data_IF_226220790133
#
_entry.id   IF_226220790133
#
_cell.length_a   1.000
_cell.length_b   1.000
_cell.length_c   1.000
_cell.angle_alpha   90.00
_cell.angle_beta   90.00
_cell.angle_gamma   90.00
#
_symmetry.space_group_name_H-M   'P 1'
#
loop_
_entity.id
_entity.type
_entity.pdbx_description
1 polymer ?
#
# COMPACT_ATOMS: atom_id res chain seq x y z
N UNK A 1 35.95 8.74 -63.21
CA UNK A 1 36.06 8.92 -61.63
C UNK A 1 34.94 8.32 -61.47
N UNK A 2 35.49 6.89 -60.74
CA UNK A 2 34.84 6.21 -59.41
C UNK A 2 34.71 6.24 -57.94
N UNK A 3 33.36 6.57 -57.39
CA UNK A 3 33.90 6.87 -55.73
C UNK A 3 33.68 5.76 -55.08
N UNK A 4 34.20 5.12 -54.85
CA UNK A 4 34.11 3.93 -53.59
C UNK A 4 33.30 4.19 -52.22
N UNK A 5 32.47 3.47 -52.29
CA UNK A 5 31.89 4.19 -50.40
C UNK A 5 32.56 2.59 -49.94
N UNK A 6 32.91 3.36 -48.88
CA UNK A 6 33.46 1.98 -47.86
C UNK A 6 32.00 2.04 -46.69
N UNK A 7 31.65 0.76 -46.51
CA UNK A 7 30.84 0.24 -45.54
C UNK A 7 31.66 0.23 -44.51
N UNK A 8 31.92 0.80 -43.13
CA UNK A 8 32.28 -0.02 -42.11
C UNK A 8 31.22 -0.59 -41.34
N UNK A 9 31.24 -1.88 -41.08
CA UNK A 9 30.36 -2.91 -40.26
C UNK A 9 30.62 -2.60 -38.96
N UNK A 10 30.02 -2.28 -37.79
CA UNK A 10 30.00 -2.21 -36.35
C UNK A 10 29.64 -3.37 -36.14
N UNK A 11 29.88 -4.65 -35.81
CA UNK A 11 29.43 -5.17 -34.73
C UNK A 11 29.54 -5.38 -33.22
N UNK A 12 28.30 -4.67 -32.68
CA UNK A 12 27.83 -4.82 -31.91
C UNK A 12 27.94 -5.55 -31.16
N UNK A 13 28.43 -6.21 -30.06
CA UNK A 13 28.60 -7.37 -29.35
C UNK A 13 27.93 -7.25 -28.12
N UNK A 14 26.63 -7.30 -27.87
CA UNK A 14 25.35 -7.81 -27.32
C UNK A 14 26.07 -8.78 -26.50
N UNK A 15 26.98 -8.62 -25.05
CA UNK A 15 27.36 -9.54 -23.87
C UNK A 15 25.55 -9.58 -23.17
N UNK A 16 25.38 -10.92 -22.51
CA UNK A 16 24.04 -10.76 -21.98
C UNK A 16 24.10 -10.49 -20.51
N UNK A 17 23.11 -9.59 -20.18
CA UNK A 17 23.54 -8.80 -18.81
C UNK A 17 22.73 -10.31 -17.52
N UNK A 18 23.96 -11.76 -17.35
CA UNK A 18 23.64 -12.03 -15.93
C UNK A 18 24.19 -10.80 -14.48
N UNK A 19 23.36 -10.17 -14.47
CA UNK A 19 23.93 -9.45 -12.96
C UNK A 19 23.49 -10.27 -12.11
N UNK A 20 24.58 -11.14 -11.54
CA UNK A 20 24.29 -11.96 -10.07
C UNK A 20 24.66 -10.59 -9.07
N UNK A 21 23.34 -10.75 -8.48
CA UNK A 21 23.28 -9.74 -7.17
C UNK A 21 24.05 -9.79 -6.18
N UNK A 22 25.57 -9.03 -6.20
CA UNK A 22 26.00 -9.19 -4.92
C UNK A 22 25.55 -8.12 -3.92
N UNK A 23 25.15 -8.81 -3.07
CA UNK A 23 24.28 -8.54 -1.95
C UNK A 23 25.79 -7.10 -1.37
N UNK A 24 25.53 -6.06 -0.75
CA UNK A 24 26.34 -5.39 -0.07
C UNK A 24 26.79 -5.43 1.08
N UNK A 25 27.77 -5.53 1.51
CA UNK A 25 27.75 -5.89 3.01
C UNK A 25 27.10 -5.14 3.85
N UNK A 26 26.04 -5.17 4.51
CA UNK A 26 25.63 -4.82 5.78
C UNK A 26 26.38 -3.85 6.58
N UNK A 27 26.06 -2.48 6.03
CA UNK A 27 26.64 -1.51 6.93
C UNK A 27 25.74 -1.55 8.44
N UNK A 28 26.34 -1.49 9.38
CA UNK A 28 25.65 -1.58 10.64
C UNK A 28 25.30 -0.10 10.94
N UNK A 29 23.29 0.18 10.75
CA UNK A 29 22.89 0.68 10.77
C UNK A 29 22.70 1.55 11.85
N UNK A 30 23.41 2.32 12.78
CA UNK A 30 23.77 3.34 13.90
C UNK A 30 22.10 3.20 13.83
N UNK A 31 20.98 2.45 15.11
CA UNK A 31 19.83 3.14 15.17
C UNK A 31 19.81 4.39 15.32
N UNK A 32 18.92 5.37 14.51
CA UNK A 32 18.33 6.69 14.68
C UNK A 32 17.75 6.63 16.18
N UNK A 33 18.49 7.20 16.72
CA UNK A 33 17.51 7.52 18.57
C UNK A 33 15.64 7.75 18.33
N UNK A 34 14.94 7.84 17.24
CA UNK A 34 13.57 7.42 17.15
C UNK A 34 13.24 6.40 16.58
N UNK A 35 14.03 5.77 16.68
CA UNK A 35 13.76 3.63 15.82
C UNK A 35 12.52 3.28 16.76
N UNK A 36 11.42 2.79 16.15
CA UNK A 36 10.42 2.74 16.66
C UNK A 36 10.60 1.03 17.55
N UNK A 37 10.63 0.78 18.46
CA UNK A 37 10.87 -0.79 19.52
C UNK A 37 9.81 -1.81 19.30
N UNK A 38 9.88 -1.62 18.17
CA UNK A 38 8.57 -3.27 17.54
C UNK A 38 8.35 -4.09 18.72
N UNK A 39 8.99 -4.20 20.30
CA UNK A 39 9.16 -5.21 20.72
C UNK A 39 7.93 -4.86 21.61
N UNK A 40 7.66 -3.46 22.16
CA UNK A 40 7.05 -2.68 22.58
C UNK A 40 5.73 -2.33 22.04
N UNK A 41 5.81 -2.33 20.71
CA UNK A 41 4.67 -2.08 19.77
C UNK A 41 3.05 -2.49 20.32
N UNK A 42 2.24 -1.94 19.93
CA UNK A 42 0.59 -2.46 20.40
C UNK A 42 0.80 -3.92 19.21
N UNK A 43 0.75 -5.25 20.15
CA UNK A 43 0.10 -6.13 19.62
C UNK A 43 -1.22 -6.10 18.73
N UNK A 44 -2.17 -6.13 17.57
CA UNK A 44 -3.12 -6.75 17.35
C UNK A 44 -3.32 -7.90 16.93
N UNK A 45 -2.65 -8.58 16.63
CA UNK A 45 -2.29 -10.09 16.72
C UNK A 45 -1.12 -10.90 16.15
N UNK A 46 -1.33 -12.31 16.48
CA UNK A 46 0.01 -12.76 16.37
C UNK A 46 1.09 -11.82 14.66
N UNK A 47 2.28 -11.39 15.00
CA UNK A 47 2.93 -10.90 13.78
C UNK A 47 2.33 -9.69 13.15
N UNK A 48 1.45 -9.08 13.79
CA UNK A 48 0.84 -7.63 13.55
C UNK A 48 1.05 -6.60 15.16
N UNK A 49 1.86 -5.94 14.64
CA UNK A 49 2.00 -5.13 16.05
C UNK A 49 1.89 -3.49 15.29
N UNK A 50 1.30 -2.59 15.94
CA UNK A 50 1.02 -1.12 15.51
C UNK A 50 1.92 -0.07 16.23
N UNK A 51 2.02 0.30 15.34
CA UNK A 51 2.82 1.94 16.57
C UNK A 51 2.25 3.39 15.65
N UNK A 52 1.85 4.23 16.77
CA UNK A 52 1.27 5.05 16.32
C UNK A 52 1.78 6.34 17.08
N UNK A 53 2.30 7.27 16.96
CA UNK A 53 2.78 8.47 16.78
C UNK A 53 2.06 10.12 16.40
N UNK A 54 2.94 11.32 16.64
CA UNK A 54 2.08 12.49 16.68
C UNK A 54 3.81 13.02 16.75
N UNK A 55 4.35 13.84 15.33
CA UNK A 55 4.93 14.92 15.60
C UNK A 55 4.72 16.04 15.28
N UNK A 56 5.46 16.95 16.13
CA UNK A 56 5.05 18.33 16.36
C UNK A 56 6.10 19.40 15.46
N UNK A 57 6.99 18.75 14.60
CA UNK A 57 8.17 19.42 14.15
C UNK A 57 8.53 18.68 12.78
N UNK A 58 8.47 19.26 11.47
CA UNK A 58 8.42 20.35 11.42
C UNK A 58 7.35 21.17 11.53
N UNK A 59 6.20 20.53 11.41
CA UNK A 59 4.14 20.32 11.67
C UNK A 59 3.87 19.46 12.18
N UNK A 60 2.44 19.87 12.66
CA UNK A 60 1.91 18.77 12.87
C UNK A 60 1.69 17.70 11.95
N UNK A 61 2.24 16.60 12.56
CA UNK A 61 2.11 15.06 11.97
C UNK A 61 1.35 14.18 12.60
N UNK A 62 0.52 12.98 12.52
CA UNK A 62 -0.20 11.89 13.21
C UNK A 62 0.14 10.66 12.32
N UNK A 63 0.91 10.04 12.20
CA UNK A 63 1.17 8.50 12.53
C UNK A 63 0.84 7.11 12.79
N UNK A 64 0.53 6.37 11.67
CA UNK A 64 -0.29 4.82 12.27
C UNK A 64 0.81 3.97 11.01
N UNK A 65 1.57 2.83 12.09
CA UNK A 65 2.49 2.24 11.31
C UNK A 65 1.64 0.53 11.71
N UNK A 66 1.37 -0.21 10.89
CA UNK A 66 1.37 -1.59 10.89
C UNK A 66 2.65 -2.34 10.62
N UNK A 67 3.48 -3.28 11.13
CA UNK A 67 4.44 -3.91 10.70
C UNK A 67 3.38 -5.01 10.94
N UNK A 68 3.62 -5.91 9.52
CA UNK A 68 3.16 -7.46 9.40
C UNK A 68 4.15 -8.12 8.84
N UNK A 69 4.59 -9.57 10.08
CA UNK A 69 5.52 -10.66 9.57
C UNK A 69 4.61 -11.13 8.42
N UNK A 70 4.81 -11.46 7.27
CA UNK A 70 4.64 -12.15 6.43
C UNK A 70 4.47 -13.71 6.41
N UNK A 71 5.94 -14.25 6.90
CA UNK A 71 6.56 -15.61 7.57
C UNK A 71 4.97 -15.91 8.33
N UNK A 72 4.35 -15.33 9.20
CA UNK A 72 3.61 -15.77 10.36
C UNK A 72 2.96 -16.92 9.52
N UNK A 73 3.11 -17.82 10.97
CA UNK A 73 1.78 -19.43 10.50
C UNK A 73 0.67 -18.88 10.06
N UNK A 74 -0.22 -19.15 9.11
CA UNK A 74 -1.77 -19.14 8.93
C UNK A 74 -2.05 -17.40 8.05
N UNK A 75 -1.08 -16.84 8.33
CA UNK A 75 -1.06 -15.10 7.66
C UNK A 75 -1.74 -15.22 5.78
N UNK A 76 -2.50 -14.59 6.22
CA UNK A 76 -2.94 -14.62 4.51
C UNK A 76 -3.33 -13.10 4.21
N UNK A 77 -3.06 -12.65 2.95
CA UNK A 77 -3.97 -11.45 2.62
C UNK A 77 -4.66 -11.69 1.84
N UNK A 78 -5.69 -10.66 1.36
CA UNK A 78 -7.41 -10.72 0.59
C UNK A 78 -7.07 -9.39 -0.04
N UNK A 79 -7.76 -9.21 -1.09
CA UNK A 79 -8.07 -8.03 -1.97
C UNK A 79 -9.11 -7.78 -2.06
N UNK A 80 -9.81 -6.80 -2.27
CA UNK A 80 -11.45 -6.21 -3.45
C UNK A 80 -11.68 -7.44 -4.61
N UNK A 81 -12.20 -8.19 -4.68
CA UNK A 81 -12.35 -9.08 -5.07
C UNK A 81 -13.05 -8.45 -6.99
N UNK A 82 -12.83 -8.78 -7.93
CA UNK A 82 -13.63 -8.52 -9.30
C UNK A 82 -14.43 -8.70 -9.41
N UNK A 83 -15.42 -7.87 -10.14
CA UNK A 83 -17.20 -8.04 -10.40
C UNK A 83 -17.10 -9.43 -10.89
N UNK A 84 -18.34 -10.37 -10.52
CA UNK A 84 -18.39 -11.33 -11.36
C UNK A 84 -19.16 -11.08 -13.25
N UNK A 85 -19.73 -9.67 -13.21
CA UNK A 85 -19.93 -9.46 -14.39
C UNK A 85 -18.73 -8.10 -15.10
N UNK A 86 -17.40 -8.88 -14.70
CA UNK A 86 -16.85 -8.06 -15.65
C UNK A 86 -16.46 -7.91 -16.71
N UNK A 87 -16.55 -8.99 -17.05
CA UNK A 87 -16.61 -9.50 -18.88
C UNK A 87 -17.72 -8.69 -19.54
N UNK A 88 -18.61 -8.37 -19.36
CA UNK A 88 -19.44 -7.28 -19.80
C UNK A 88 -19.06 -6.17 -20.34
N UNK A 89 -17.96 -5.78 -20.08
CA UNK A 89 -17.33 -4.13 -20.14
C UNK A 89 -18.34 -3.33 -19.12
N UNK A 90 -18.38 -4.26 -17.87
CA UNK A 90 -18.79 -3.75 -16.55
C UNK A 90 -17.13 -3.06 -15.92
N UNK A 91 -17.53 -2.60 -14.99
CA UNK A 91 -16.31 -2.05 -13.84
C UNK A 91 -15.70 -3.11 -13.61
N UNK A 92 -14.39 -2.81 -12.95
CA UNK A 92 -13.56 -4.15 -12.13
C UNK A 92 -13.73 -4.29 -10.65
N UNK A 93 -14.01 -3.45 -9.91
CA UNK A 93 -14.62 -3.17 -8.52
C UNK A 93 -15.61 -3.02 -8.23
N UNK A 94 -16.01 -3.13 -6.82
CA UNK A 94 -17.17 -2.08 -5.92
C UNK A 94 -16.44 -1.50 -5.22
N UNK A 95 -16.23 -0.43 -5.27
CA UNK A 95 -15.80 0.68 -4.11
C UNK A 95 -16.79 0.18 -2.62
N UNK A 96 -15.89 0.03 -1.51
CA UNK A 96 -15.81 0.08 -0.45
C UNK A 96 -15.05 0.96 0.72
N UNK A 97 -15.68 1.36 1.61
CA UNK A 97 -15.00 2.05 2.60
C UNK A 97 -13.86 0.47 3.44
N UNK A 98 -12.67 1.30 3.91
CA UNK A 98 -11.91 -0.34 4.40
C UNK A 98 -12.72 -1.34 6.07
N UNK A 99 -13.97 -0.25 6.44
CA UNK A 99 -14.23 -1.32 7.49
C UNK A 99 -15.77 -1.99 6.60
N UNK A 100 -16.11 -1.21 6.19
CA UNK A 100 -16.84 -2.12 5.30
C UNK A 100 -16.56 -3.38 4.46
N UNK A 101 -15.41 -3.29 3.87
CA UNK A 101 -14.66 -3.88 3.38
C UNK A 101 -14.41 -5.46 4.70
N UNK A 102 -13.79 -5.19 5.60
CA UNK A 102 -13.40 -5.22 6.39
C UNK A 102 -14.68 -6.39 6.64
N UNK A 103 -15.64 -5.72 7.16
CA UNK A 103 -17.32 -6.65 7.73
C UNK A 103 -17.52 -7.59 6.95
N UNK A 104 -17.70 -7.63 5.12
CA UNK A 104 -17.50 -7.87 4.18
C UNK A 104 -16.82 -9.75 4.25
N UNK A 105 -15.57 -9.15 4.06
CA UNK A 105 -14.87 -10.29 4.21
C UNK A 105 -14.99 -11.08 5.66
N UNK A 106 -15.42 -10.70 6.19
CA UNK A 106 -15.52 -11.93 7.74
C UNK A 106 -16.98 -12.32 7.53
N UNK A 107 -18.02 -11.78 7.00
CA UNK A 107 -19.39 -12.51 6.40
C UNK A 107 -19.04 -13.18 5.52
N UNK A 108 -18.16 -13.74 4.67
CA UNK A 108 -17.67 -14.51 3.25
C UNK A 108 -16.73 -15.63 4.39
N UNK A 109 -16.49 -15.94 6.13
CA UNK A 109 -15.89 -16.42 6.31
C UNK A 109 -14.42 -16.41 6.04
N UNK A 110 -13.93 -15.46 6.01
CA UNK A 110 -12.59 -14.86 6.54
C UNK A 110 -12.34 -13.80 7.21
N UNK A 111 -11.44 -14.38 8.37
CA UNK A 111 -11.90 -13.38 9.40
C UNK A 111 -10.49 -12.03 9.10
N UNK A 112 -11.10 -11.79 8.25
CA UNK A 112 -10.06 -9.96 8.36
C UNK A 112 -9.57 -9.42 9.60
N UNK A 113 -8.49 -9.56 10.16
CA UNK A 113 -8.38 -8.45 11.14
C UNK A 113 -7.77 -7.55 11.48
N UNK A 114 -7.33 -6.91 9.87
CA UNK A 114 -6.73 -5.37 9.67
C UNK A 114 -6.93 -5.03 7.88
N UNK A 115 -7.74 -4.27 8.06
CA UNK A 115 -7.74 -3.62 6.37
C UNK A 115 -7.43 -2.24 6.38
N UNK A 116 -6.93 -2.13 5.00
CA UNK A 116 -6.41 -0.74 4.62
C UNK A 116 -6.78 -0.32 3.27
N UNK A 117 -6.58 0.71 2.51
CA UNK A 117 -6.19 1.40 1.51
C UNK A 117 -5.52 0.86 0.68
N UNK A 118 -5.60 0.48 -0.99
CA UNK A 118 -4.62 0.05 -1.87
C UNK A 118 -4.59 0.85 -3.18
N UNK A 119 -5.13 0.65 -3.63
CA UNK A 119 -4.78 0.60 -5.51
C UNK A 119 -5.63 2.25 -5.70
N UNK A 120 -5.20 3.23 -6.34
CA UNK A 120 -5.84 4.31 -6.75
C UNK A 120 -6.80 3.66 -8.19
N UNK A 121 -8.09 4.44 -8.03
CA UNK A 121 -9.27 3.78 -8.97
C UNK A 121 -9.84 5.32 -9.86
N UNK A 122 -10.79 4.54 -10.72
CA UNK A 122 -11.97 5.90 -11.60
C UNK A 122 -13.09 4.80 -12.12
N UNK A 123 -13.72 5.80 -11.87
CA UNK A 123 -14.62 7.03 -11.20
C UNK A 123 -14.14 6.89 -10.36
N UNK A 124 -14.42 8.26 -9.22
CA UNK A 124 -14.95 8.68 -7.72
C UNK A 124 -15.76 9.12 -7.62
N UNK A 125 -16.98 9.03 -7.83
CA UNK A 125 -18.09 10.09 -8.01
C UNK A 125 -18.75 10.35 -6.81
N UNK A 126 -19.16 11.55 -6.28
CA UNK A 126 -19.86 11.73 -5.26
C UNK A 126 -20.65 11.31 -5.15
N UNK A 127 -21.26 10.89 -3.83
CA UNK A 127 -20.78 10.91 -2.60
C UNK A 127 -19.63 10.36 -2.69
N UNK A 128 -18.27 10.74 -1.62
CA UNK A 128 -17.40 9.68 -1.83
C UNK A 128 -17.78 8.36 -1.12
N UNK A 129 -18.56 8.23 0.29
CA UNK A 129 -18.21 7.18 0.71
C UNK A 129 -19.40 6.08 -0.09
N UNK A 130 -19.68 6.38 -1.24
CA UNK A 130 -20.80 5.68 -1.74
C UNK A 130 -20.08 4.03 -2.67
N UNK A 131 -20.82 3.60 -2.34
CA UNK A 131 -20.07 2.22 -2.97
C UNK A 131 -20.62 1.58 -4.39
N UNK A 132 -20.04 2.19 -5.51
CA UNK A 132 -20.50 2.18 -6.72
C UNK A 132 -19.02 1.27 -7.47
N UNK A 133 -19.51 1.45 -8.52
CA UNK A 133 -18.56 0.05 -9.20
C UNK A 133 -17.41 1.48 -9.83
N UNK A 134 -16.08 0.63 -10.10
CA UNK A 134 -14.69 1.64 -11.01
C UNK A 134 -13.80 0.75 -11.18
N UNK A 135 -13.05 1.07 -12.09
CA UNK A 135 -11.83 0.53 -12.60
C UNK A 135 -10.47 0.72 -11.74
N UNK A 136 -9.49 -0.25 -11.02
CA UNK A 136 -8.44 0.11 -10.73
C UNK A 136 -7.42 1.10 -11.56
N UNK A 137 -6.24 1.55 -11.43
CA UNK A 137 -5.40 1.99 -12.07
C UNK A 137 -3.62 1.70 -11.91
N UNK A 138 -3.87 0.51 -12.19
CA UNK A 138 -2.83 -0.69 -11.93
C UNK A 138 -3.43 -1.81 -11.72
N UNK A 139 -1.83 -2.52 -12.07
CA UNK A 139 -2.33 -4.65 -11.69
C UNK A 139 -2.60 -5.27 -10.56
N UNK A 140 -3.66 -5.56 -10.31
CA UNK A 140 -4.05 -6.23 -9.69
C UNK A 140 -4.45 -7.63 -9.41
N UNK A 141 -4.57 -8.08 -8.62
CA UNK A 141 -4.79 -9.62 -8.18
C UNK A 141 -4.99 -9.58 -7.05
N UNK A 142 -6.87 -10.87 -6.87
CA UNK A 142 -7.15 -10.52 -5.38
C UNK A 142 -7.61 -12.45 -5.33
N UNK A 143 -6.85 -13.00 -4.29
CA UNK A 143 -6.75 -14.67 -4.25
C UNK A 143 -6.58 -15.37 -5.60
N UNK A 144 -5.42 -15.03 -6.25
CA UNK A 144 -5.06 -15.58 -7.09
C UNK A 144 -5.79 -15.39 -8.95
N UNK A 145 -6.82 -14.12 -8.75
CA UNK A 145 -7.69 -14.25 -9.54
C UNK A 145 -6.91 -12.82 -10.42
N UNK A 146 -7.21 -12.75 -11.12
CA UNK A 146 -6.51 -11.14 -12.15
C UNK A 146 -7.62 -10.14 -12.01
N UNK A 147 -7.97 -8.84 -11.42
CA UNK A 147 -8.35 -7.86 -10.81
C UNK A 147 -8.33 -7.00 -12.07
N UNK A 148 -7.13 -5.98 -12.19
CA UNK A 148 -6.97 -5.56 -13.53
C UNK A 148 -5.46 -5.59 -13.77
N UNK A 149 -5.53 -5.21 -15.14
CA UNK A 149 -4.13 -5.44 -16.16
C UNK A 149 -3.93 -3.97 -16.23
N UNK A 150 -3.15 -3.24 -15.03
CA UNK A 150 -2.25 -2.20 -15.35
C UNK A 150 -0.80 -2.63 -15.52
N UNK A 151 -0.31 -1.59 -16.15
CA UNK A 151 1.27 -1.47 -16.29
C UNK A 151 1.69 -0.37 -15.90
N UNK A 152 3.13 -0.44 -15.52
CA UNK A 152 4.21 0.55 -15.85
C UNK A 152 3.88 1.34 -14.32
N UNK A 153 3.62 0.74 -13.29
CA UNK A 153 3.14 0.76 -11.87
C UNK A 153 3.71 0.04 -11.02
N UNK A 154 4.48 0.45 -9.87
CA UNK A 154 5.27 -0.50 -8.61
C UNK A 154 3.71 -1.01 -8.37
N UNK A 155 4.10 -1.98 -8.48
CA UNK A 155 3.22 -2.94 -7.27
C UNK A 155 4.22 -3.78 -6.10
N UNK A 156 2.89 -4.04 -4.78
CA UNK A 156 3.49 -5.01 -3.92
C UNK A 156 2.88 -6.50 -4.59
N UNK A 157 3.79 -7.65 -4.62
CA UNK A 157 3.67 -8.37 -5.11
C UNK A 157 3.78 -9.83 -4.00
N UNK A 158 2.46 -10.34 -3.52
CA UNK A 158 2.87 -12.08 -3.07
C UNK A 158 2.28 -12.93 -3.77
N UNK A 159 3.53 -14.00 -3.52
CA UNK A 159 3.19 -14.72 -4.10
C UNK A 159 2.39 -15.97 -3.60
N UNK A 160 2.06 -17.06 -4.33
CA UNK A 160 1.60 -18.42 -3.17
C UNK A 160 2.43 -19.14 -2.65
N UNK A 161 3.91 -18.96 -2.64
CA UNK A 161 4.20 -19.76 -2.17
C UNK A 161 4.98 -18.87 -0.64
N UNK A 162 4.19 -17.83 -0.61
CA UNK A 162 4.69 -16.50 0.26
C UNK A 162 5.29 -15.59 0.12
N UNK A 163 6.18 -16.00 -0.65
CA UNK A 163 7.30 -14.74 -1.09
C UNK A 163 6.85 -13.07 -1.60
N UNK A 164 7.44 -12.47 -1.12
CA UNK A 164 6.53 -11.09 -1.04
C UNK A 164 7.97 -10.37 -2.33
N UNK A 165 7.33 -9.69 -2.87
CA UNK A 165 8.61 -8.21 -3.59
C UNK A 165 7.91 -6.97 -3.77
N UNK A 166 8.13 -6.14 -3.92
CA UNK A 166 8.03 -5.07 -5.06
C UNK A 166 8.79 -4.96 -6.23
N UNK A 167 7.88 -4.52 -7.16
CA UNK A 167 8.40 -4.05 -8.35
C UNK A 167 7.62 -3.19 -9.66
N UNK A 168 8.18 -2.77 -10.38
CA UNK A 168 7.25 -2.09 -11.88
C UNK A 168 6.44 -3.59 -12.66
N UNK A 169 5.52 -3.35 -12.81
CA UNK A 169 4.92 -4.42 -13.54
C UNK A 169 4.36 -4.16 -14.93
N UNK A 170 4.58 -4.79 -15.69
CA UNK A 170 4.13 -4.67 -17.12
C UNK A 170 2.94 -5.14 -17.77
N UNK A 171 2.73 -4.98 -18.82
CA UNK A 171 1.46 -5.85 -19.47
C UNK A 171 1.27 -7.25 -19.82
N UNK A 172 2.64 -7.84 -19.90
CA UNK A 172 3.01 -9.34 -19.97
C UNK A 172 2.51 -10.15 -18.20
N UNK A 173 2.36 -9.45 -17.40
CA UNK A 173 2.20 -10.34 -16.19
C UNK A 173 0.76 -10.71 -15.76
N UNK A 174 0.99 -11.82 -15.69
CA UNK A 174 -0.39 -12.80 -15.24
C UNK A 174 -0.29 -12.86 -14.03
N UNK A 175 -1.19 -13.24 -13.30
CA UNK A 175 -1.60 -13.46 -11.79
C UNK A 175 -1.07 -15.38 -11.58
N UNK A 176 -1.07 -16.29 -12.34
CA UNK A 176 -0.66 -17.75 -12.25
C UNK A 176 -0.14 -17.91 -11.00
N UNK A 177 0.91 -17.41 -10.51
CA UNK A 177 1.76 -17.69 -9.20
C UNK A 177 1.46 -16.61 -8.04
N UNK A 178 0.65 -15.37 -8.47
CA UNK A 178 0.52 -14.57 -7.56
C UNK A 178 -0.73 -14.89 -6.14
N UNK A 179 -0.70 -14.69 -5.37
CA UNK A 179 -1.47 -14.75 -4.33
C UNK A 179 -2.85 -13.14 -4.00
N UNK A 180 -1.62 -12.34 -4.02
CA UNK A 180 -2.27 -10.61 -4.25
C UNK A 180 -1.39 -9.70 -5.01
N UNK A 181 -1.94 -8.80 -5.31
CA UNK A 181 -1.03 -7.81 -5.76
C UNK A 181 -2.27 -6.62 -5.82
N UNK A 182 -1.39 -5.32 -5.74
CA UNK A 182 -1.96 -4.12 -5.47
C UNK A 182 -0.58 -3.14 -5.92
N UNK A 183 -1.25 -1.74 -6.75
CA UNK A 183 -0.54 -0.98 -7.08
C UNK A 183 -0.34 0.30 -6.65
N UNK A 184 0.91 1.15 -6.43
CA UNK A 184 0.69 2.53 -6.11
C UNK A 184 1.45 3.51 -7.59
N UNK A 185 1.05 4.78 -7.08
CA UNK A 185 1.70 5.63 -8.44
C UNK A 185 3.12 5.37 -8.17
N UNK A 186 3.77 5.37 -7.12
CA UNK A 186 5.36 5.64 -7.65
C UNK A 186 6.18 4.40 -6.28
N UNK A 187 7.05 4.17 -6.51
CA UNK A 187 8.39 4.18 -5.47
C UNK A 187 8.48 5.70 -4.54
N UNK A 188 8.49 5.51 -3.35
CA UNK A 188 8.88 6.36 -2.26
C UNK A 188 10.23 6.21 -1.84
N UNK A 189 10.86 4.70 -1.99
CA UNK A 189 11.82 4.43 -1.48
C UNK A 189 12.12 3.31 -2.22
N UNK A 190 13.45 3.00 -3.22
CA UNK A 190 13.74 2.09 -3.99
C UNK A 190 15.23 1.55 -3.56
N UNK A 191 15.25 0.11 -3.04
CA UNK A 191 16.89 -0.49 -2.93
C UNK A 191 17.78 0.27 -1.58
N UNK A 192 16.56 0.91 -0.74
CA UNK A 192 17.38 1.40 0.35
C UNK A 192 17.33 3.25 0.09
N UNK A 193 17.33 3.72 -1.05
CA UNK A 193 17.18 4.92 -1.69
C UNK A 193 15.73 5.64 -1.47
N UNK A 194 15.66 6.83 -0.74
CA UNK A 194 14.72 7.57 -0.80
C UNK A 194 14.44 8.33 -1.82
N UNK A 195 13.50 8.30 -2.80
CA UNK A 195 13.23 8.39 -4.47
C UNK A 195 12.45 10.34 -3.64
N UNK A 196 12.95 11.27 -4.89
CA UNK A 196 12.71 12.73 -4.58
C UNK A 196 10.78 12.77 -5.08
N UNK A 197 10.91 13.89 -4.58
CA UNK A 197 8.96 13.98 -4.33
C UNK A 197 8.95 16.15 -4.56
N UNK A 198 7.56 16.34 -5.19
CA UNK A 198 7.42 17.50 -5.00
C UNK A 198 7.34 17.77 -3.37
N UNK A 199 6.30 18.88 -3.28
CA UNK A 199 6.26 19.38 -1.75
C UNK A 199 5.12 19.54 -1.37
N UNK A 200 4.16 18.95 -2.12
CA UNK A 200 2.26 19.00 -1.84
C UNK A 200 2.58 17.56 -0.79
N UNK A 201 1.34 18.44 0.33
CA UNK A 201 1.01 17.84 1.82
C UNK A 201 -0.23 17.26 1.91
N UNK A 202 -0.12 15.76 1.47
CA UNK A 202 -1.40 15.11 1.60
C UNK A 202 -1.50 13.99 2.71
N UNK A 203 -2.94 14.20 3.15
CA UNK A 203 -2.94 12.12 3.92
C UNK A 203 -2.22 11.34 3.01
N UNK A 204 -1.75 10.22 3.05
CA UNK A 204 -1.32 9.32 2.58
C UNK A 204 -1.60 8.15 2.90
N UNK A 205 -1.16 6.92 1.88
CA UNK A 205 -0.95 5.84 2.66
C UNK A 205 0.52 5.03 1.52
N UNK A 206 1.25 4.20 2.32
CA UNK A 206 1.70 3.75 2.06
C UNK A 206 2.53 2.12 1.94
N UNK A 207 2.57 1.18 1.78
CA UNK A 207 3.56 0.08 1.88
C UNK A 207 5.38 0.41 1.83
N UNK A 208 5.82 -0.76 2.99
CA UNK A 208 7.23 -0.69 2.70
C UNK A 208 7.22 -2.12 3.02
N UNK A 209 8.74 -2.57 2.36
CA UNK A 209 8.98 -3.88 2.31
C UNK A 209 10.11 -4.40 3.21
N UNK A 210 10.52 -5.42 3.67
CA UNK A 210 12.44 -5.17 3.80
C UNK A 210 12.66 -6.14 2.96
N UNK A 211 14.38 -5.91 3.56
CA UNK A 211 14.90 -6.31 1.80
C UNK A 211 14.66 -7.94 2.11
N UNK A 212 14.56 -8.73 3.20
CA UNK A 212 14.19 -10.18 3.36
C UNK A 212 13.02 -10.56 2.50
N UNK A 213 11.97 -9.69 2.39
CA UNK A 213 10.70 -9.41 1.83
C UNK A 213 9.68 -9.97 3.09
N UNK A 214 10.13 -9.80 4.16
CA UNK A 214 9.17 -10.66 5.77
C UNK A 214 8.70 -9.51 6.25
N UNK A 215 8.79 -8.37 5.99
CA UNK A 215 8.14 -7.47 6.78
C UNK A 215 7.44 -6.15 6.17
N UNK A 216 5.96 -6.81 5.77
CA UNK A 216 5.05 -5.44 5.35
C UNK A 216 4.88 -4.08 6.01
N UNK A 217 5.32 -3.40 6.27
CA UNK A 217 4.48 -2.12 6.63
C UNK A 217 3.65 -1.37 5.94
N UNK A 218 2.70 -1.17 6.53
CA UNK A 218 1.45 -0.01 6.01
C UNK A 218 1.92 1.17 6.93
N UNK A 219 2.16 1.81 6.30
CA UNK A 219 2.35 3.65 7.05
C UNK A 219 1.07 4.62 6.71
N UNK A 220 0.40 5.05 7.18
CA UNK A 220 -1.03 5.75 6.90
C UNK A 220 -0.17 7.20 7.72
N UNK A 221 -0.49 8.42 6.74
CA UNK A 221 -0.16 9.66 7.42
C UNK A 221 -1.67 10.38 7.42
N UNK A 222 -2.56 10.63 8.34
CA UNK A 222 -3.46 11.62 8.36
C UNK A 222 -2.81 12.99 8.18
N UNK A 223 -4.02 13.40 7.23
CA UNK A 223 -4.13 15.47 6.88
C UNK A 223 -4.73 15.29 6.52
N UNK A 224 -4.69 17.52 6.55
CA UNK A 224 -5.80 18.49 6.15
C UNK A 224 -6.67 18.42 7.62
N UNK A 225 -5.85 18.08 8.93
CA UNK A 225 -6.84 18.49 9.66
C UNK A 225 -5.71 19.68 10.35
N UNK A 226 -5.95 20.12 11.81
CA UNK A 226 -5.08 21.04 12.37
C UNK A 226 -4.51 20.03 13.42
N UNK A 227 -4.83 18.82 13.63
CA UNK A 227 -3.21 18.08 14.17
C UNK A 227 -2.78 17.20 13.42
N UNK A 228 -2.67 17.34 11.90
CA UNK A 228 -1.92 16.62 11.06
C UNK A 228 -1.86 17.54 9.77
N UNK A 229 -0.93 17.99 9.01
CA UNK A 229 -0.92 18.27 7.99
C UNK A 229 -0.91 17.61 6.32
N UNK A 230 -0.58 16.32 6.87
CA UNK A 230 0.06 15.36 5.28
C UNK A 230 1.41 15.68 5.50
N UNK A 231 1.88 14.84 4.26
CA UNK A 231 3.53 14.49 4.47
C UNK A 231 3.46 14.36 2.52
N UNK A 232 4.29 14.75 2.34
CA UNK A 232 5.23 14.41 1.06
C UNK A 232 5.34 13.27 0.65
N UNK A 233 5.78 12.71 -0.30
CA UNK A 233 6.14 11.56 -0.74
C UNK A 233 7.44 10.93 -0.67
N UNK A 234 8.60 11.57 -0.34
CA UNK A 234 9.68 11.81 0.17
C UNK A 234 9.62 11.59 1.79
N UNK A 235 9.11 12.24 2.35
CA UNK A 235 8.88 11.63 3.79
C UNK A 235 8.66 10.75 3.88
N UNK A 236 7.70 9.81 2.97
CA UNK A 236 6.63 8.45 3.61
C UNK A 236 8.20 7.26 2.93
N UNK A 237 9.33 7.55 2.24
CA UNK A 237 10.17 6.99 2.01
C UNK A 237 11.03 6.99 3.30
N UNK A 238 11.48 8.58 3.31
CA UNK A 238 12.31 8.15 4.85
C UNK A 238 11.79 7.70 5.97
N UNK A 239 10.55 7.56 6.39
CA UNK A 239 9.94 7.09 7.71
C UNK A 239 9.96 5.32 7.21
N UNK A 240 9.72 5.07 5.67
CA UNK A 240 9.77 3.66 5.41
C UNK A 240 11.32 3.21 5.78
N UNK A 241 11.97 4.00 5.26
CA UNK A 241 13.68 3.39 5.75
C UNK A 241 14.05 3.36 7.38
N UNK A 242 13.24 4.37 7.88
CA UNK A 242 13.58 4.70 9.30
C UNK A 242 12.71 3.55 10.13
N UNK A 243 12.00 2.94 9.99
CA UNK A 243 11.07 1.70 10.01
C UNK A 243 11.76 0.26 9.56
N UNK A 244 13.03 0.49 8.68
CA UNK A 244 13.64 -1.23 8.18
C UNK A 244 12.95 -1.66 6.77
N UNK A 245 12.50 -0.74 6.34
CA UNK A 245 12.02 -0.66 4.66
C UNK A 245 13.22 -0.54 3.80
N UNK A 246 13.16 -1.70 2.85
CA UNK A 246 14.44 -1.62 1.65
C UNK A 246 13.54 -0.87 0.52
N UNK A 247 12.48 -1.12 0.14
CA UNK A 247 11.44 -0.69 -0.97
C UNK A 247 10.17 -0.50 -0.21
N UNK A 248 9.78 0.77 -0.86
CA UNK A 248 8.12 1.47 -0.51
C UNK A 248 7.45 1.86 -1.43
N UNK A 249 5.93 2.03 -1.82
CA UNK A 249 5.45 2.13 -2.76
C UNK A 249 4.53 3.60 -2.13
N UNK A 250 4.15 4.76 -2.86
CA UNK A 250 2.67 5.48 -2.19
C UNK A 250 1.85 5.05 -3.09
N UNK A 251 1.08 4.80 -2.10
CA UNK A 251 -0.56 3.98 -2.92
C UNK A 251 -1.42 5.03 -3.29
N UNK A 252 -2.72 4.98 -3.01
CA UNK A 252 -4.08 6.05 -2.98
C UNK A 252 -4.11 6.74 -1.41
N UNK A 253 -4.08 8.16 -1.62
CA UNK A 253 -3.63 8.70 -0.81
C UNK A 253 -5.07 9.68 -0.51
N UNK A 254 -4.98 10.60 0.02
CA UNK A 254 -6.06 11.99 0.55
C UNK A 254 -7.08 11.56 1.20
N UNK A 255 -8.46 11.30 0.69
CA UNK A 255 -9.72 10.98 0.70
C UNK A 255 -9.18 8.92 1.40
N UNK A 256 -8.60 8.64 0.59
CA UNK A 256 -8.60 7.18 0.99
C UNK A 256 -7.81 6.30 1.61
N UNK A 257 -7.08 7.54 2.42
CA UNK A 257 -5.76 7.13 3.64
C UNK A 257 -6.88 6.79 4.83
N UNK A 258 -6.97 4.88 4.69
CA UNK A 258 -7.73 4.25 5.63
C UNK A 258 -6.97 3.02 6.20
N UNK A 259 -6.79 2.99 7.75
CA UNK A 259 -6.55 1.44 8.40
C UNK A 259 -7.66 1.48 9.53
N UNK A 260 -8.11 0.43 9.32
CA UNK A 260 -8.78 -0.74 10.41
C UNK A 260 -8.50 -1.71 10.53
N UNK A 261 -9.01 -1.74 12.27
CA UNK A 261 -8.11 -2.90 12.56
C UNK A 261 -10.07 -3.84 13.26
N UNK A 262 -10.13 -5.16 13.22
CA UNK A 262 -11.01 -5.81 14.27
C UNK A 262 -10.63 -5.85 14.99
N UNK A 263 -11.19 -4.32 16.33
CA UNK A 263 -10.99 -5.18 17.54
C UNK A 263 -12.18 -5.70 18.35
N UNK A 264 -11.77 -6.81 19.08
CA UNK A 264 -12.71 -7.48 19.88
C UNK A 264 -13.42 -7.02 20.85
N UNK A 265 -12.25 -6.31 21.57
CA UNK A 265 -12.71 -5.73 22.78
C UNK A 265 -14.00 -4.53 22.87
N UNK A 266 -14.31 -3.95 21.41
CA UNK A 266 -15.11 -2.99 21.00
C UNK A 266 -16.45 -3.76 21.75
N UNK A 267 -17.14 -2.74 22.20
CA UNK A 267 -18.89 -3.12 22.70
C UNK A 267 -19.73 -3.30 21.21
N UNK A 268 -21.25 -3.84 21.24
CA UNK A 268 -21.73 -4.22 20.05
C UNK A 268 -20.87 -4.97 19.21
N UNK A 269 -21.78 -5.38 18.08
CA UNK A 269 -21.47 -6.60 16.79
C UNK A 269 -20.66 -6.27 16.44
N UNK A 270 -20.54 -4.61 15.63
CA UNK A 270 -19.80 -3.98 14.81
C UNK A 270 -18.18 -3.81 15.82
N UNK A 271 -17.23 -4.84 15.48
CA UNK A 271 -15.54 -4.30 16.25
C UNK A 271 -14.44 -3.93 15.22
N UNK A 272 -14.86 -2.72 13.98
CA UNK A 272 -14.39 -2.43 13.06
C UNK A 272 -14.10 -1.18 13.49
N UNK A 273 -12.87 -0.87 14.11
CA UNK A 273 -12.22 0.30 14.90
C UNK A 273 -11.26 1.07 13.86
N UNK A 274 -11.56 2.34 13.60
CA UNK A 274 -10.13 3.11 12.62
C UNK A 274 -9.38 3.36 13.46
N UNK A 275 -8.11 3.12 12.71
CA UNK A 275 -6.70 3.21 13.32
C UNK A 275 -6.45 4.81 13.12
N UNK A 276 -6.64 5.61 12.26
CA UNK A 276 -6.14 6.57 12.04
C UNK A 276 -7.59 7.69 11.65
N UNK A 277 -7.68 8.83 11.25
CA UNK A 277 -8.41 9.91 10.90
C UNK A 277 -8.78 9.79 9.84
N UNK A 278 -9.45 9.37 8.86
CA UNK A 278 -9.87 9.61 7.73
C UNK A 278 -10.55 10.77 7.15
N UNK A 279 -10.18 11.30 6.70
CA UNK A 279 -10.94 12.97 5.34
C UNK A 279 -11.99 12.79 4.12
N UNK A 280 -12.25 11.63 4.19
CA UNK A 280 -13.03 10.52 3.03
C UNK A 280 -13.72 11.64 2.01
N UNK A 281 -14.77 12.15 2.96
CA UNK A 281 -15.75 13.23 2.63
C UNK A 281 -15.06 14.31 2.22
N UNK A 282 -14.33 15.17 2.28
CA UNK A 282 -13.08 16.01 2.03
C UNK A 282 -13.09 16.08 0.73
N UNK A 283 -13.52 17.45 -0.13
CA UNK A 283 -13.26 17.90 -0.86
C UNK A 283 -12.00 18.79 -0.63
N UNK A 284 -11.12 18.87 -1.95
CA UNK A 284 -10.03 19.16 -1.67
C UNK A 284 -10.16 20.51 -0.49
N UNK A 285 -10.21 20.65 0.53
CA UNK A 285 -10.74 21.73 1.03
C UNK A 285 -9.00 22.63 1.26
N UNK A 286 -9.72 23.66 1.06
CA UNK A 286 -8.24 24.81 0.96
C UNK A 286 -7.84 24.87 2.56
N UNK A 287 -8.56 24.63 3.60
CA UNK A 287 -8.63 25.03 5.02
C UNK A 287 -8.53 23.31 5.58
N UNK A 288 -7.97 23.11 6.15
CA UNK A 288 -7.54 21.85 7.15
C UNK A 288 -8.55 21.87 8.38
N UNK A 289 -9.28 20.52 8.07
CA UNK A 289 -10.68 20.28 8.81
C UNK A 289 -10.41 20.79 10.85
N UNK A 290 -11.27 21.03 11.41
CA UNK A 290 -10.97 21.32 12.82
C UNK A 290 -11.10 19.64 13.18
N UNK A 291 -10.07 19.41 14.41
CA UNK A 291 -10.23 18.00 14.81
C UNK A 291 -11.23 17.80 15.37
N UNK A 292 -12.33 18.41 15.75
CA UNK A 292 -13.49 18.40 16.46
C UNK A 292 -14.46 17.52 15.25
N UNK A 293 -14.41 18.15 14.23
CA UNK A 293 -15.11 17.04 13.21
C UNK A 293 -14.85 16.01 13.16
N UNK A 294 -15.67 14.95 13.19
CA UNK A 294 -15.63 13.28 13.13
C UNK A 294 -14.64 13.10 12.07
N UNK A 295 -14.19 11.87 12.18
CA UNK A 295 -13.88 11.03 11.02
C UNK A 295 -14.97 10.73 9.29
N UNK A 296 -14.37 10.74 8.33
CA UNK A 296 -15.11 10.23 7.27
C UNK A 296 -14.52 8.98 6.60
N UNK A 297 -14.77 7.96 6.09
CA UNK A 297 -14.20 7.32 5.06
C UNK A 297 -14.53 7.54 3.78
N UNK A 298 -13.41 6.94 2.32
CA UNK A 298 -13.96 7.42 1.37
C UNK A 298 -14.46 5.76 1.02
N UNK A 299 -15.26 5.34 0.09
CA UNK A 299 -15.27 3.92 -0.44
C UNK A 299 -14.14 3.70 -1.57
N UNK A 300 -12.98 3.18 -1.53
CA UNK A 300 -12.14 2.67 -2.00
C UNK A 300 -12.08 2.03 -3.12
N UNK A 301 -11.80 1.70 -3.99
CA UNK A 301 -12.13 0.68 -5.21
C UNK A 301 -10.88 -0.37 -5.06
N UNK A 302 -9.69 -0.32 -4.13
CA UNK A 302 -9.55 -1.76 -3.48
C UNK A 302 -9.03 -1.56 -1.92
N UNK A 303 -9.44 -2.34 -1.27
CA UNK A 303 -8.60 -2.48 0.15
C UNK A 303 -7.48 -3.50 0.05
N UNK A 304 -7.03 -3.73 0.93
CA UNK A 304 -6.18 -5.04 1.02
C UNK A 304 -6.76 -5.59 2.65
N UNK A 305 -7.14 -6.65 3.00
CA UNK A 305 -6.88 -7.61 4.57
C UNK A 305 -6.41 -8.58 4.84
N UNK A 306 -5.71 -8.36 6.06
CA UNK A 306 -5.08 -9.80 6.90
C UNK A 306 -6.13 -10.70 7.51
N UNK A 307 -5.28 -11.79 7.20
CA UNK A 307 -6.12 -12.49 8.18
C UNK A 307 -5.78 -13.97 7.94
N UNK A 308 -6.03 -15.01 8.95
CA UNK A 308 -5.76 -15.78 9.54
C UNK A 308 -6.41 -17.15 9.17
N UNK A 309 -5.85 -17.86 8.49
CA UNK A 309 -6.60 -19.30 7.88
C UNK A 309 -6.42 -20.20 8.90
N UNK A 310 -7.57 -21.18 9.34
CA UNK A 310 -7.52 -22.08 10.57
C UNK A 310 -6.99 -23.08 9.66
N UNK A 311 -6.07 -24.12 10.20
CA UNK A 311 -5.02 -24.91 9.47
C UNK A 311 -6.10 -25.91 9.25
#
# INVERSE_FOLDING_TARGET
MSILVLWLAFFLQTEPLSAVRQSPAAVASQASPDAVDWNTARELAPGIRLHQDALTAPRPIRRCVARIDLEQPGLRLTTTPRLDAWQNNSKETRRQTARNFLRSERERLRPVMLAFNADAFSPWPVPFDQETETNLLGFAVSDGQLVSTGSGTPSFIRLKSGAARMQVTDAAMTADDIEVAVSGFAFCLLDGVVQPSGDDLHPRTALGLSADGRWLLVLIVDGRRHSSAGATTAELGQWLLELGADDGINMDGGGSSTLCWWNPQLPGDDKSELLNRPVGNGLKLLTPVADQRGVSERANGNNVGVYFQSP
#
